data_IF_772172299696
#
_entry.id   IF_772172299696
#
_cell.length_a   1.000
_cell.length_b   1.000
_cell.length_c   1.000
_cell.angle_alpha   90.00
_cell.angle_beta   90.00
_cell.angle_gamma   90.00
#
_symmetry.space_group_name_H-M   'P 1'
#
loop_
_entity.id
_entity.type
_entity.pdbx_description
1 polymer ?
#
# COMPACT_ATOMS: atom_id res chain seq x y z
N UNK A 1 33.89 -0.01 -3.17
CA UNK A 1 33.48 0.11 -4.40
C UNK A 1 32.32 -0.66 -4.88
N UNK A 2 32.57 -2.57 -5.75
CA UNK A 2 32.11 -2.98 -5.86
C UNK A 2 30.46 -3.25 -5.05
N UNK A 3 30.75 -3.95 -4.02
CA UNK A 3 30.14 -4.08 -2.86
C UNK A 3 28.90 -2.95 -2.75
N UNK A 4 29.40 -2.36 -1.94
CA UNK A 4 28.46 -0.69 -2.34
C UNK A 4 27.60 -0.34 -3.22
N UNK A 5 28.13 -0.24 -4.36
CA UNK A 5 27.29 -0.11 -6.27
C UNK A 5 26.34 -1.19 -5.72
N UNK A 6 26.76 -2.48 -5.52
CA UNK A 6 25.19 -3.48 -5.39
C UNK A 6 24.55 -3.06 -4.80
N UNK A 7 24.89 -3.06 -2.81
CA UNK A 7 24.03 -2.44 -2.17
C UNK A 7 23.04 -1.90 -2.81
N UNK A 8 23.37 -0.51 -3.44
CA UNK A 8 23.01 0.66 -3.60
C UNK A 8 21.86 0.04 -4.49
N UNK A 9 22.13 -0.36 -5.63
CA UNK A 9 21.11 -1.15 -6.72
C UNK A 9 20.10 -1.67 -6.57
N UNK A 10 20.44 -2.45 -5.48
CA UNK A 10 19.10 -3.43 -4.89
C UNK A 10 18.35 -2.77 -4.22
N UNK A 11 19.07 -1.73 -2.85
CA UNK A 11 17.95 -0.34 -2.73
C UNK A 11 17.29 0.07 -3.74
N UNK A 12 17.67 0.66 -4.58
CA UNK A 12 17.16 1.41 -5.66
C UNK A 12 15.72 0.33 -6.61
N UNK A 13 15.99 -0.75 -6.80
CA UNK A 13 15.16 -1.96 -7.01
C UNK A 13 14.20 -1.96 -6.51
N UNK A 14 14.41 -2.57 -5.11
CA UNK A 14 13.40 -2.37 -4.13
C UNK A 14 12.42 -1.74 -3.61
N UNK A 15 13.06 -0.21 -3.57
CA UNK A 15 12.30 0.94 -3.99
C UNK A 15 11.15 1.30 -4.84
N UNK A 16 11.78 0.35 -6.01
CA UNK A 16 10.89 0.73 -7.46
C UNK A 16 10.05 -0.15 -7.09
N UNK A 17 10.12 -1.40 -6.70
CA UNK A 17 9.06 -2.43 -6.52
C UNK A 17 8.36 -1.99 -5.39
N UNK A 18 8.29 -1.63 -4.33
CA UNK A 18 7.37 -1.16 -3.24
C UNK A 18 6.54 -0.01 -3.73
N UNK A 19 7.18 0.54 -4.86
CA UNK A 19 6.32 1.98 -5.60
C UNK A 19 5.13 1.04 -6.70
N UNK A 20 5.79 0.28 -7.35
CA UNK A 20 5.09 -1.25 -8.24
C UNK A 20 3.72 -1.56 -7.64
N UNK A 21 4.13 -2.19 -6.33
CA UNK A 21 3.62 -2.56 -5.82
C UNK A 21 2.28 -1.74 -5.20
N UNK A 22 2.54 -0.55 -4.34
CA UNK A 22 1.61 0.60 -3.88
C UNK A 22 0.58 0.86 -4.91
N UNK A 23 0.92 1.31 -5.90
CA UNK A 23 0.41 1.33 -7.33
C UNK A 23 -0.71 0.14 -8.22
N UNK A 24 -0.07 -1.01 -7.71
CA UNK A 24 -0.80 -2.19 -7.67
C UNK A 24 -1.92 -2.11 -6.66
N UNK A 25 -2.01 -2.25 -5.39
CA UNK A 25 -3.15 -2.54 -4.73
C UNK A 25 -3.95 -1.07 -4.31
N UNK A 26 -3.12 0.34 -4.88
CA UNK A 26 -4.69 1.52 -5.06
C UNK A 26 -5.41 0.91 -6.82
N UNK A 27 -4.76 -0.02 -7.12
CA UNK A 27 -5.81 -0.07 -8.81
C UNK A 27 -6.71 -1.13 -7.98
N UNK A 28 -6.25 -1.96 -7.41
CA UNK A 28 -7.13 -3.22 -7.23
C UNK A 28 -8.22 -3.15 -6.23
N UNK A 29 -8.16 -2.18 -5.00
CA UNK A 29 -9.22 -1.88 -3.84
C UNK A 29 -10.29 -0.68 -4.84
N UNK A 30 -9.76 0.48 -5.83
CA UNK A 30 -10.65 1.20 -6.77
C UNK A 30 -11.19 -0.47 -7.59
N UNK A 31 -10.80 -1.11 -8.40
CA UNK A 31 -11.59 -1.94 -8.79
C UNK A 31 -12.21 -3.26 -8.12
N UNK A 32 -12.36 -3.01 -7.08
CA UNK A 32 -12.94 -3.93 -5.90
C UNK A 32 -14.38 -2.88 -5.82
N UNK A 33 -14.22 -1.47 -5.39
CA UNK A 33 -15.04 -0.81 -5.50
C UNK A 33 -15.47 -0.49 -6.41
N UNK A 34 -15.25 -0.58 -7.47
CA UNK A 34 -16.45 -0.24 -8.80
C UNK A 34 -17.26 -1.76 -8.90
N UNK A 35 -16.40 -2.92 -8.37
CA UNK A 35 -17.37 -4.14 -8.95
C UNK A 35 -18.51 -4.06 -7.48
N UNK A 36 -18.45 -3.74 -6.31
CA UNK A 36 -19.37 -3.91 -5.05
C UNK A 36 -19.97 -2.99 -5.26
N UNK A 37 -19.69 -1.34 -5.81
CA UNK A 37 -20.49 -0.77 -5.40
C UNK A 37 -21.71 -0.25 -6.66
N UNK A 38 -22.36 -0.21 -6.98
CA UNK A 38 -22.58 0.31 -8.61
C UNK A 38 -23.72 1.61 -8.90
N UNK A 39 -23.51 1.81 -7.42
CA UNK A 39 -23.58 3.70 -7.12
C UNK A 39 -22.71 4.71 -7.73
N UNK A 40 -22.86 5.78 -8.20
CA UNK A 40 -22.08 6.45 -8.83
C UNK A 40 -20.89 6.44 -8.73
N UNK A 41 -20.03 6.42 -9.50
CA UNK A 41 -18.49 6.60 -9.45
C UNK A 41 -17.57 8.06 -9.12
N UNK A 42 -18.79 8.50 -9.10
CA UNK A 42 -18.15 10.27 -8.68
C UNK A 42 -18.37 10.44 -7.54
N UNK A 43 -20.06 9.90 -7.31
CA UNK A 43 -20.37 10.19 -5.42
C UNK A 43 -19.84 10.64 -4.90
N UNK A 44 -19.87 11.37 -3.86
CA UNK A 44 -18.62 11.75 -2.94
C UNK A 44 -18.83 11.04 -1.43
N UNK A 45 -19.52 10.02 -1.09
CA UNK A 45 -20.03 8.58 -0.65
C UNK A 45 -18.73 7.63 -0.72
N UNK A 46 -18.51 7.45 -1.80
CA UNK A 46 -17.57 6.22 -2.40
C UNK A 46 -16.42 6.72 -2.53
N UNK A 47 -15.91 7.99 -2.33
CA UNK A 47 -14.37 8.71 -2.20
C UNK A 47 -13.74 8.08 -0.76
N UNK A 48 -15.11 8.41 0.01
CA UNK A 48 -15.11 8.68 1.71
C UNK A 48 -15.20 7.39 1.93
N UNK A 49 -15.65 5.78 1.73
CA UNK A 49 -15.65 4.82 1.92
C UNK A 49 -13.92 3.99 1.02
N UNK A 50 -13.57 4.37 -0.03
CA UNK A 50 -12.07 4.09 -0.27
C UNK A 50 -11.22 4.60 0.48
N UNK A 51 -11.16 6.03 1.21
CA UNK A 51 -10.16 6.71 1.99
C UNK A 51 -10.29 6.04 3.46
N UNK A 52 -11.61 5.61 3.75
CA UNK A 52 -11.31 4.96 5.35
C UNK A 52 -10.89 3.93 5.11
N UNK A 53 -11.81 2.88 3.85
CA UNK A 53 -10.77 1.56 3.83
C UNK A 53 -9.29 1.25 3.68
N UNK A 54 -8.95 2.04 2.78
CA UNK A 54 -7.53 2.55 2.71
C UNK A 54 -6.73 3.09 4.41
N UNK A 55 -7.09 3.74 4.85
CA UNK A 55 -6.73 4.25 6.24
C UNK A 55 -6.48 2.31 7.10
N UNK A 56 -7.84 2.08 7.03
CA UNK A 56 -8.20 1.04 7.94
C UNK A 56 -6.89 -0.46 7.82
N UNK A 57 -6.94 -0.78 6.25
CA UNK A 57 -5.72 -1.46 5.98
C UNK A 57 -4.44 -0.72 6.47
N UNK A 58 -3.84 0.27 6.20
CA UNK A 58 -2.82 0.93 6.71
C UNK A 58 -2.13 1.06 7.96
N UNK A 59 -3.26 1.12 8.79
CA UNK A 59 -3.54 1.42 10.39
C UNK A 59 -3.04 -0.02 10.64
N UNK A 60 -4.03 -0.85 10.34
CA UNK A 60 -3.80 -2.63 10.75
C UNK A 60 -2.40 -2.97 9.99
N UNK A 61 -2.02 -2.64 8.95
CA UNK A 61 -0.51 -2.80 8.52
C UNK A 61 0.45 -2.26 9.67
N UNK A 62 -0.01 -1.45 10.10
CA UNK A 62 1.31 -0.44 11.05
C UNK A 62 1.48 -1.38 12.25
N UNK A 63 0.37 -1.75 12.65
CA UNK A 63 0.31 -2.07 14.14
C UNK A 63 0.85 -3.75 14.18
N UNK A 64 0.62 -4.30 13.01
CA UNK A 64 1.21 -5.71 12.74
C UNK A 64 3.05 -5.59 12.15
N UNK A 65 3.02 -4.87 11.79
CA UNK A 65 4.86 -4.10 11.55
C UNK A 65 5.51 -3.69 12.81
N UNK A 66 5.35 -2.58 13.26
CA UNK A 66 5.39 -2.04 14.75
C UNK A 66 5.47 -3.12 15.73
N UNK A 67 4.53 -3.67 15.79
CA UNK A 67 4.47 -4.70 17.06
C UNK A 67 5.84 -5.78 16.73
N UNK A 68 5.93 -6.30 15.55
CA UNK A 68 6.75 -7.16 15.50
C UNK A 68 8.07 -6.76 15.74
N UNK A 69 8.49 -5.61 15.40
CA UNK A 69 9.58 -4.89 15.38
C UNK A 69 10.24 -4.82 16.83
N UNK A 70 8.87 -4.57 18.06
CA UNK A 70 9.06 -4.49 19.18
C UNK A 70 9.22 -5.49 20.24
N UNK A 71 8.60 -6.81 19.29
CA UNK A 71 9.17 -8.33 19.78
C UNK A 71 10.32 -8.83 19.69
N UNK A 72 11.56 -7.96 19.04
CA UNK A 72 12.82 -8.48 18.64
C UNK A 72 13.81 -7.45 19.17
N UNK A 73 13.52 -6.53 19.83
CA UNK A 73 14.43 -5.97 21.06
C UNK A 73 14.42 -6.26 22.27
#
# INVERSE_FOLDING_TARGET
MRKEAIEKTIGYILAAFGLVAGLAWNEAIKGLIDTFFPLDKNGLVIKFVYAILVTVIVVIATIIFVRKENKEV
#
